data_IF_625727953746
#
_entry.id   IF_625727953746
#
_cell.length_a   1.000
_cell.length_b   1.000
_cell.length_c   1.000
_cell.angle_alpha   90.00
_cell.angle_beta   90.00
_cell.angle_gamma   90.00
#
_symmetry.space_group_name_H-M   'P 1'
#
loop_
_entity.id
_entity.type
_entity.pdbx_description
1 polymer ?
#
# COMPACT_ATOMS: atom_id res chain seq x y z
N UNK A 1 22.22 -38.37 10.59
CA UNK A 1 21.48 -38.12 9.50
C UNK A 1 20.30 -39.07 9.34
N UNK A 2 19.28 -37.86 10.39
CA UNK A 2 17.76 -38.55 9.70
C UNK A 2 17.23 -38.01 10.52
N UNK A 3 17.10 -36.79 10.65
CA UNK A 3 16.12 -35.79 11.15
C UNK A 3 15.61 -34.54 9.76
N UNK A 4 15.70 -35.01 8.57
CA UNK A 4 14.53 -34.33 7.56
C UNK A 4 14.02 -34.71 6.52
N UNK A 5 13.42 -35.15 7.38
CA UNK A 5 12.43 -36.21 6.84
C UNK A 5 10.68 -35.82 6.80
N UNK A 6 10.35 -35.49 8.45
CA UNK A 6 9.33 -35.15 8.80
C UNK A 6 8.57 -33.68 8.69
N UNK A 7 9.18 -32.89 7.87
CA UNK A 7 8.67 -31.03 7.43
C UNK A 7 6.99 -31.41 6.62
N UNK A 8 6.11 -31.76 7.37
CA UNK A 8 4.95 -30.88 7.11
C UNK A 8 5.03 -29.64 6.35
N UNK A 9 5.18 -29.99 5.27
CA UNK A 9 4.97 -28.44 4.75
C UNK A 9 3.51 -28.04 4.73
N UNK A 10 3.60 -26.98 5.95
CA UNK A 10 2.10 -26.64 6.43
C UNK A 10 1.76 -25.31 4.99
N UNK A 11 0.89 -25.80 4.08
CA UNK A 11 0.45 -24.83 3.13
C UNK A 11 -0.08 -23.86 3.73
N UNK A 12 0.85 -22.20 3.39
CA UNK A 12 0.08 -20.14 4.05
C UNK A 12 -0.37 -20.14 3.47
N UNK A 13 -2.09 -19.88 3.79
CA UNK A 13 -3.18 -19.76 2.62
C UNK A 13 -3.24 -17.69 3.23
N UNK A 14 -3.31 -17.41 1.86
CA UNK A 14 -2.76 -15.79 2.01
C UNK A 14 -4.25 -15.16 1.70
N UNK A 15 -4.93 -14.31 2.61
CA UNK A 15 -6.51 -13.32 1.80
C UNK A 15 -5.90 -11.98 0.79
N UNK A 16 -6.26 -12.28 -0.33
CA UNK A 16 -5.84 -11.21 -1.50
C UNK A 16 -7.02 -10.13 -1.55
N UNK A 17 -6.91 -9.20 -1.98
CA UNK A 17 -8.25 -8.11 -1.84
C UNK A 17 -7.60 -6.87 -2.44
N UNK A 18 -8.23 -6.41 -3.20
CA UNK A 18 -7.70 -4.50 -3.29
C UNK A 18 -8.74 -3.64 -3.32
N UNK A 19 -8.53 -2.30 -2.97
CA UNK A 19 -9.10 -1.38 -3.03
C UNK A 19 -8.94 -0.27 -3.04
N UNK A 20 -8.35 0.16 -4.69
CA UNK A 20 -7.82 1.00 -5.41
C UNK A 20 -8.75 2.17 -6.20
N UNK A 21 -8.87 3.41 -5.63
CA UNK A 21 -9.22 4.42 -6.06
C UNK A 21 -8.52 5.36 -5.35
N UNK A 22 -8.12 6.78 -6.28
CA UNK A 22 -7.36 8.34 -5.42
C UNK A 22 -8.65 9.25 -5.69
N UNK A 23 -9.03 10.12 -4.45
CA UNK A 23 -9.83 11.28 -4.06
C UNK A 23 -9.53 12.40 -4.13
N UNK A 24 -10.41 13.02 -4.66
CA UNK A 24 -10.26 14.56 -4.56
C UNK A 24 -11.35 15.04 -4.28
N UNK A 25 -11.33 16.14 -2.92
CA UNK A 25 -12.29 16.87 -2.16
C UNK A 25 -12.36 17.80 -2.84
N UNK A 26 -12.44 18.54 -3.71
CA UNK A 26 -12.30 19.72 -4.12
C UNK A 26 -13.43 19.64 -5.51
N UNK A 27 -13.55 18.38 -6.24
CA UNK A 27 -13.84 18.34 -7.38
C UNK A 27 -14.17 16.76 -7.77
N UNK A 28 -15.02 16.73 -8.82
CA UNK A 28 -14.82 15.09 -9.80
C UNK A 28 -16.10 15.25 -9.16
N UNK A 29 -16.86 13.85 -10.23
CA UNK A 29 -17.49 13.15 -10.20
C UNK A 29 -17.57 12.27 -8.83
N UNK A 30 -19.17 12.17 -8.31
CA UNK A 30 -18.60 11.18 -6.95
C UNK A 30 -18.53 9.59 -7.33
N UNK A 31 -17.77 8.92 -6.84
CA UNK A 31 -17.10 7.41 -7.08
C UNK A 31 -18.53 7.19 -6.43
N UNK A 32 -19.40 6.33 -7.13
CA UNK A 32 -20.28 4.93 -6.65
C UNK A 32 -20.18 3.80 -7.53
N UNK A 33 -20.53 2.73 -6.72
CA UNK A 33 -20.31 1.01 -6.98
C UNK A 33 -20.22 0.84 -8.17
N UNK A 34 -20.78 1.64 -9.22
CA UNK A 34 -21.18 1.76 -10.81
C UNK A 34 -19.70 2.35 -11.26
N UNK A 35 -19.02 2.98 -10.89
CA UNK A 35 -17.74 3.33 -10.96
C UNK A 35 -16.48 2.63 -11.10
N UNK A 36 -16.85 1.68 -9.51
CA UNK A 36 -15.83 0.32 -9.89
C UNK A 36 -16.24 -0.81 -10.87
N UNK A 37 -17.57 -1.01 -10.65
CA UNK A 37 -17.92 -1.74 -12.45
C UNK A 37 -17.65 -1.90 -13.41
N UNK A 38 -17.77 0.10 -13.69
CA UNK A 38 -16.90 0.07 -15.21
C UNK A 38 -15.12 0.03 -15.38
N UNK A 39 -14.59 0.31 -14.57
CA UNK A 39 -13.18 -0.26 -13.99
C UNK A 39 -12.65 -1.30 -14.04
N UNK A 40 -13.05 -1.54 -12.79
CA UNK A 40 -13.02 -3.40 -12.21
C UNK A 40 -13.40 -3.72 -11.42
N UNK A 41 -14.39 -4.74 -11.24
CA UNK A 41 -15.06 -5.27 -9.89
C UNK A 41 -15.10 -6.66 -10.27
N UNK A 42 -13.92 -7.44 -9.16
CA UNK A 42 -13.97 -8.70 -9.43
C UNK A 42 -14.27 -9.39 -8.28
N UNK A 43 -14.37 -11.01 -8.42
CA UNK A 43 -14.81 -11.42 -7.32
C UNK A 43 -14.30 -13.46 -6.96
N UNK A 44 -13.84 -13.54 -5.84
CA UNK A 44 -13.22 -14.97 -5.71
C UNK A 44 -12.18 -15.36 -7.26
N UNK A 45 -12.62 -16.44 -7.70
CA UNK A 45 -11.19 -16.81 -8.52
C UNK A 45 -11.05 -16.11 -9.84
N UNK A 46 -12.10 -15.35 -10.27
CA UNK A 46 -11.53 -14.00 -11.27
C UNK A 46 -10.40 -13.47 -11.07
N UNK A 47 -10.07 -13.04 -9.72
CA UNK A 47 -8.90 -12.45 -8.92
C UNK A 47 -7.55 -12.91 -9.33
N UNK A 48 -7.69 -14.31 -9.73
CA UNK A 48 -6.83 -15.11 -9.45
C UNK A 48 -5.96 -15.66 -11.12
N UNK A 49 -7.06 -15.00 -11.74
CA UNK A 49 -6.45 -14.48 -13.45
C UNK A 49 -5.82 -13.70 -13.49
N UNK A 50 -5.48 -12.57 -12.53
CA UNK A 50 -5.10 -11.43 -13.10
C UNK A 50 -3.72 -11.20 -13.28
N UNK A 51 -3.36 -11.09 -14.35
CA UNK A 51 -1.56 -11.47 -14.34
C UNK A 51 -0.47 -9.92 -14.87
N UNK A 52 -1.23 -8.88 -14.17
CA UNK A 52 -0.76 -7.27 -14.54
C UNK A 52 -1.32 -6.68 -13.30
N UNK A 53 -0.63 -5.25 -13.27
CA UNK A 53 -0.75 -4.55 -12.12
C UNK A 53 -0.51 -5.26 -10.42
N UNK A 54 -0.72 -4.95 -9.75
CA UNK A 54 -0.18 -5.29 -8.39
C UNK A 54 -0.56 -6.82 -7.72
N UNK A 55 -1.71 -7.12 -7.84
CA UNK A 55 -2.39 -8.32 -7.82
C UNK A 55 -1.85 -9.25 -9.25
N UNK A 56 -1.53 -9.26 -10.38
CA UNK A 56 -0.35 -10.05 -10.66
C UNK A 56 0.78 -10.11 -10.20
N UNK A 57 1.38 -9.00 -9.79
CA UNK A 57 2.86 -9.16 -8.69
C UNK A 57 3.07 -10.38 -7.85
N UNK A 58 1.45 -10.10 -7.15
CA UNK A 58 1.30 -10.85 -5.67
C UNK A 58 1.25 -12.66 -6.32
N UNK A 59 0.15 -12.74 -7.53
CA UNK A 59 0.85 -14.26 -8.13
C UNK A 59 1.65 -14.66 -8.46
N UNK A 60 2.46 -13.36 -9.12
CA UNK A 60 3.32 -14.47 -9.65
C UNK A 60 4.46 -14.88 -8.80
N UNK A 61 4.72 -13.75 -7.52
CA UNK A 61 5.29 -14.64 -6.48
C UNK A 61 4.57 -15.97 -5.54
N UNK A 62 3.62 -16.12 -5.63
CA UNK A 62 2.72 -17.09 -5.05
C UNK A 62 2.88 -17.98 -5.95
N UNK A 63 3.16 -17.80 -7.26
CA UNK A 63 3.65 -19.05 -8.24
C UNK A 63 4.80 -19.76 -7.97
N UNK A 64 5.56 -18.91 -7.62
CA UNK A 64 7.13 -19.26 -7.11
C UNK A 64 7.21 -20.30 -5.76
N UNK A 65 6.43 -19.74 -5.36
CA UNK A 65 6.30 -20.45 -3.97
C UNK A 65 4.94 -21.47 -3.87
N UNK A 66 4.78 -21.93 -4.56
CA UNK A 66 3.38 -22.92 -4.96
C UNK A 66 3.39 -24.36 -4.47
N UNK A 67 4.46 -24.66 -3.75
CA UNK A 67 4.60 -25.93 -2.98
C UNK A 67 4.35 -25.07 -0.82
N UNK A 68 4.36 -23.99 -0.65
CA UNK A 68 3.45 -23.08 0.13
C UNK A 68 2.90 -22.46 0.31
N UNK A 69 2.13 -21.83 -0.47
CA UNK A 69 1.66 -20.81 -0.65
C UNK A 69 0.62 -20.68 -1.40
N UNK A 70 -1.08 -20.54 -0.77
CA UNK A 70 -2.22 -20.85 -1.44
C UNK A 70 -2.73 -19.19 -1.41
N UNK A 71 -3.35 -18.36 -2.52
CA UNK A 71 -3.64 -17.00 -2.79
C UNK A 71 -5.41 -17.85 -2.31
N UNK A 72 -6.26 -17.13 -1.69
CA UNK A 72 -7.42 -16.75 -0.97
C UNK A 72 -7.90 -15.35 -1.99
N UNK A 73 -9.01 -15.58 -2.83
CA UNK A 73 -9.14 -14.17 -3.49
C UNK A 73 -10.34 -13.64 -2.84
N UNK A 74 -10.48 -12.55 -2.41
CA UNK A 74 -11.91 -11.51 -1.88
C UNK A 74 -12.23 -11.14 -2.81
N UNK A 75 -11.69 -9.31 -3.39
CA UNK A 75 -12.50 -8.88 -3.84
C UNK A 75 -11.78 -7.97 -4.25
N UNK A 76 -11.44 -7.28 -5.77
CA UNK A 76 -10.83 -6.31 -6.53
C UNK A 76 -11.45 -5.64 -7.13
N UNK A 77 -11.67 -3.74 -6.36
CA UNK A 77 -12.69 -3.08 -6.87
C UNK A 77 -11.87 -1.62 -6.85
N UNK A 78 -11.33 -1.10 -8.25
CA UNK A 78 -10.69 -0.71 -8.72
C UNK A 78 -11.52 0.41 -9.25
N UNK A 79 -11.39 1.88 -9.22
CA UNK A 79 -12.02 2.90 -9.75
C UNK A 79 -11.00 4.13 -10.63
N UNK A 80 -11.49 4.61 -11.22
CA UNK A 80 -10.72 5.67 -11.90
C UNK A 80 -10.38 7.01 -10.85
N UNK A 81 -9.76 7.44 -10.58
CA UNK A 81 -9.39 8.90 -10.14
C UNK A 81 -10.72 9.98 -10.31
N UNK A 82 -11.42 10.25 -9.00
CA UNK A 82 -12.74 11.35 -9.10
C UNK A 82 -12.92 11.74 -8.01
N UNK A 83 -14.13 12.08 -7.40
CA UNK A 83 -14.18 12.86 -6.45
C UNK A 83 -14.35 11.83 -5.04
N UNK A 84 -15.40 12.30 -4.09
CA UNK A 84 -15.35 11.04 -2.92
C UNK A 84 -15.98 10.10 -2.96
N UNK A 85 -15.69 9.03 -2.76
CA UNK A 85 -16.69 7.60 -2.89
C UNK A 85 -17.56 7.80 -2.28
N UNK A 86 -18.77 7.43 -2.55
CA UNK A 86 -20.16 7.56 -1.77
C UNK A 86 -19.82 6.24 -0.39
N UNK A 87 -20.22 7.16 0.73
CA UNK A 87 -20.42 6.27 1.82
C UNK A 87 -21.09 4.27 1.28
N UNK A 88 -22.00 4.68 0.92
CA UNK A 88 -22.78 3.33 0.30
C UNK A 88 -22.19 2.35 -0.31
N UNK A 89 -20.87 3.09 -1.49
CA UNK A 89 -20.41 1.93 -2.03
C UNK A 89 -18.83 1.53 -1.54
N UNK A 90 -18.22 2.24 -0.60
CA UNK A 90 -17.08 1.82 0.24
C UNK A 90 -17.57 0.72 1.45
N UNK A 91 -19.04 0.79 1.97
CA UNK A 91 -19.69 0.16 3.14
C UNK A 91 -19.84 -1.00 2.24
N UNK A 92 -20.66 -1.59 0.93
CA UNK A 92 -20.38 -2.60 0.48
C UNK A 92 -19.43 -3.09 0.09
N UNK A 93 -18.32 -2.52 -0.58
CA UNK A 93 -16.57 -2.76 -1.12
C UNK A 93 -16.46 -3.54 0.69
N UNK A 94 -16.24 -2.89 1.58
CA UNK A 94 -15.94 -3.01 2.92
C UNK A 94 -16.37 -4.37 3.31
N UNK A 95 -17.53 -4.75 3.08
CA UNK A 95 -18.60 -5.48 3.79
C UNK A 95 -17.93 -6.91 3.10
N UNK A 96 -18.20 -6.65 1.71
CA UNK A 96 -17.90 -8.02 0.69
C UNK A 96 -16.82 -8.38 0.73
N UNK A 97 -15.51 -7.42 1.23
CA UNK A 97 -14.10 -8.47 1.71
C UNK A 97 -13.54 -8.61 3.19
N UNK A 98 -14.45 -8.07 4.14
CA UNK A 98 -14.85 -8.65 5.16
C UNK A 98 -15.55 -9.90 5.88
N UNK A 99 -16.83 -9.75 4.65
CA UNK A 99 -17.10 -11.17 5.00
C UNK A 99 -16.51 -12.31 4.14
N UNK A 100 -15.95 -12.53 3.10
CA UNK A 100 -14.99 -13.16 2.80
C UNK A 100 -13.63 -13.11 3.49
N UNK A 101 -13.10 -12.39 3.97
CA UNK A 101 -12.24 -12.71 5.15
C UNK A 101 -12.35 -13.69 6.38
N UNK A 102 -13.60 -13.32 6.73
CA UNK A 102 -14.66 -13.93 7.71
C UNK A 102 -14.30 -15.32 7.49
N UNK A 103 -14.84 -16.04 6.32
CA UNK A 103 -15.21 -16.99 5.78
C UNK A 103 -13.94 -17.38 5.78
N UNK A 104 -13.08 -17.38 5.53
CA UNK A 104 -11.50 -18.23 5.31
C UNK A 104 -11.34 -18.29 6.88
N UNK A 105 -11.63 -16.67 7.48
CA UNK A 105 -10.89 -17.47 8.70
C UNK A 105 -11.69 -18.15 9.39
N UNK A 106 -13.01 -18.45 9.33
CA UNK A 106 -14.42 -20.02 10.13
C UNK A 106 -13.50 -20.92 9.40
N UNK A 107 -12.81 -21.30 7.79
CA UNK A 107 -12.58 -22.70 7.47
C UNK A 107 -11.16 -22.91 8.16
N UNK A 108 -10.49 -22.07 9.07
CA UNK A 108 -9.17 -22.43 9.27
C UNK A 108 -8.25 -22.40 8.49
N UNK A 109 -8.53 -21.26 7.38
CA UNK A 109 -7.61 -21.42 6.19
C UNK A 109 -6.78 -20.05 5.94
N UNK A 110 -6.59 -19.58 7.05
CA UNK A 110 -6.19 -17.65 7.14
C UNK A 110 -4.58 -17.80 7.90
N UNK A 111 -3.29 -17.94 7.25
CA UNK A 111 -2.45 -17.55 7.57
C UNK A 111 -1.70 -16.12 7.34
N UNK A 112 -2.67 -15.37 6.48
CA UNK A 112 -2.00 -14.21 6.07
C UNK A 112 -3.12 -12.96 5.28
N UNK A 113 -2.81 -11.73 5.60
CA UNK A 113 -3.51 -10.94 4.35
C UNK A 113 -2.84 -10.24 3.43
N UNK A 114 -2.86 -10.14 2.46
CA UNK A 114 -2.59 -9.13 1.47
C UNK A 114 -2.88 -8.20 0.61
N UNK A 115 -3.38 -7.00 1.23
CA UNK A 115 -4.00 -5.93 0.31
C UNK A 115 -3.20 -4.90 -0.62
N UNK A 116 -4.19 -4.87 -2.13
CA UNK A 116 -3.74 -3.60 -2.93
C UNK A 116 -4.58 -2.45 -2.50
N UNK A 117 -3.78 -1.85 -2.06
CA UNK A 117 -4.49 -0.45 -1.68
C UNK A 117 -4.06 1.38 -2.08
N UNK A 118 -4.81 2.14 -2.39
CA UNK A 118 -4.14 3.43 -3.00
C UNK A 118 -3.37 4.26 -1.84
N UNK A 119 -4.28 4.65 -0.91
CA UNK A 119 -3.50 5.59 0.50
C UNK A 119 -4.05 6.78 -0.02
N UNK A 120 -4.88 7.21 -0.77
CA UNK A 120 -5.35 8.33 -0.96
C UNK A 120 -7.18 8.19 -1.35
N UNK A 121 -7.85 7.19 -0.70
CA UNK A 121 -9.03 6.91 -1.09
C UNK A 121 -9.74 7.95 0.25
N UNK A 122 -10.72 8.69 -0.09
CA UNK A 122 -12.17 9.05 1.03
C UNK A 122 -13.39 8.90 0.44
N UNK A 123 -14.40 8.98 1.60
CA UNK A 123 -15.26 9.21 1.13
C UNK A 123 -16.62 10.31 1.76
N UNK A 124 -17.75 10.39 1.78
CA UNK A 124 -18.74 11.85 2.48
C UNK A 124 -18.10 11.99 3.74
N UNK A 125 -18.28 10.43 4.30
CA UNK A 125 -18.11 10.67 5.88
C UNK A 125 -16.60 10.23 6.35
N UNK A 126 -15.67 9.62 5.28
CA UNK A 126 -14.55 9.42 6.24
C UNK A 126 -13.39 9.66 5.19
N UNK A 127 -12.19 10.59 5.84
CA UNK A 127 -11.53 10.92 5.63
C UNK A 127 -9.92 9.97 5.03
N UNK A 128 -10.18 9.02 5.90
CA UNK A 128 -9.20 8.00 5.43
C UNK A 128 -9.84 6.12 5.14
N UNK A 129 -10.24 5.69 4.28
CA UNK A 129 -10.94 4.49 4.00
C UNK A 129 -10.02 3.35 4.26
N UNK A 130 -8.30 3.49 3.88
CA UNK A 130 -7.34 2.74 3.39
C UNK A 130 -7.16 2.28 5.34
N UNK A 131 -7.19 3.64 6.34
CA UNK A 131 -7.22 3.18 7.93
C UNK A 131 -8.07 2.42 8.37
N UNK A 132 -9.26 2.80 8.11
CA UNK A 132 -10.70 2.22 8.31
C UNK A 132 -10.55 0.47 7.91
N UNK A 133 -10.03 0.54 6.55
CA UNK A 133 -10.11 -0.76 5.92
C UNK A 133 -9.35 -1.93 6.60
N UNK A 134 -8.34 -1.05 7.23
CA UNK A 134 -6.82 -1.76 8.02
C UNK A 134 -7.79 -1.84 9.54
N UNK A 135 -8.04 -1.05 9.80
CA UNK A 135 -8.83 -1.35 11.55
C UNK A 135 -9.50 -2.36 11.24
N UNK A 136 -10.47 -2.56 10.43
CA UNK A 136 -11.52 -3.92 10.28
C UNK A 136 -10.99 -4.71 10.69
N UNK A 137 -10.58 -5.04 9.38
CA UNK A 137 -9.40 -6.61 8.90
C UNK A 137 -8.65 -6.84 10.11
N UNK A 138 -7.68 -5.88 10.83
CA UNK A 138 -7.22 -6.36 12.07
C UNK A 138 -8.18 -6.63 12.99
N UNK A 139 -9.41 -6.25 13.19
CA UNK A 139 -10.04 -6.99 14.15
C UNK A 139 -11.07 -8.17 14.04
N UNK A 140 -10.90 -8.72 12.13
CA UNK A 140 -11.46 -9.82 12.14
C UNK A 140 -9.72 -10.98 12.66
N UNK A 141 -8.70 -10.59 12.20
CA UNK A 141 -7.86 -11.78 12.09
C UNK A 141 -7.00 -11.33 13.46
N UNK A 142 -7.28 -10.46 14.38
CA UNK A 142 -6.14 -10.50 15.05
C UNK A 142 -5.17 -9.96 15.21
N UNK A 143 -3.97 -10.15 15.94
CA UNK A 143 -2.29 -9.51 16.15
C UNK A 143 -1.78 -11.13 15.63
N UNK A 144 -1.84 -12.08 15.47
CA UNK A 144 -1.18 -12.79 15.48
C UNK A 144 -0.98 -13.39 13.73
N UNK A 145 -1.99 -12.96 12.80
CA UNK A 145 -2.12 -13.23 11.54
C UNK A 145 -1.49 -11.59 10.72
N UNK A 146 -0.12 -12.21 10.26
CA UNK A 146 0.19 -10.68 9.60
C UNK A 146 -0.73 -9.74 8.35
N UNK A 147 -0.83 -9.09 8.64
CA UNK A 147 -1.36 -7.94 7.30
C UNK A 147 -0.40 -6.82 6.37
N UNK A 148 -0.18 -7.46 5.25
CA UNK A 148 1.08 -6.20 4.58
C UNK A 148 0.10 -5.33 3.72
N UNK A 149 0.20 -4.85 3.11
CA UNK A 149 -0.62 -3.74 1.88
C UNK A 149 0.61 -3.23 1.44
N UNK A 150 0.15 -3.15 0.06
CA UNK A 150 1.14 -1.69 -0.95
C UNK A 150 0.50 -0.88 -1.55
N UNK A 151 0.84 -0.07 -1.41
CA UNK A 151 0.01 1.48 -1.97
C UNK A 151 0.54 2.09 -2.84
N UNK A 152 0.10 3.31 -3.64
CA UNK A 152 0.54 4.26 -4.83
C UNK A 152 1.58 5.12 -3.35
N UNK A 153 2.74 5.77 -4.19
CA UNK A 153 3.21 6.80 -3.83
C UNK A 153 2.30 8.54 -3.48
N UNK A 154 1.33 8.63 -4.40
CA UNK A 154 0.38 9.32 -3.48
C UNK A 154 0.04 9.27 -2.20
N UNK A 155 0.23 7.84 -1.62
CA UNK A 155 -0.54 7.76 -0.22
C UNK A 155 -0.74 9.13 0.79
N UNK A 156 -1.16 9.48 1.23
CA UNK A 156 -1.90 9.96 2.67
C UNK A 156 -1.72 8.63 3.58
N UNK A 157 0.12 8.39 4.70
CA UNK A 157 -0.41 7.84 5.02
C UNK A 157 -0.59 8.14 6.40
N UNK A 158 -1.46 7.34 7.30
CA UNK A 158 -2.33 7.68 8.49
C UNK A 158 -1.35 6.86 9.57
N UNK A 159 -1.73 7.48 10.97
CA UNK A 159 -1.46 6.62 12.11
C UNK A 159 -2.12 5.21 12.15
N UNK A 160 -3.37 5.44 11.37
CA UNK A 160 -4.56 4.33 11.59
C UNK A 160 -3.81 3.12 11.10
N UNK A 161 -3.09 3.61 9.21
CA UNK A 161 -2.66 2.59 8.62
C UNK A 161 -1.44 1.85 9.04
N UNK A 162 -0.62 2.43 10.01
CA UNK A 162 0.74 2.18 10.22
C UNK A 162 -0.10 1.55 11.23
N UNK A 163 -0.67 1.63 12.31
CA UNK A 163 -0.98 0.83 13.65
C UNK A 163 -1.84 -0.75 13.77
N UNK A 164 -2.58 -0.71 11.94
CA UNK A 164 -3.28 -1.89 11.45
C UNK A 164 -2.66 -2.46 10.51
N UNK A 165 -1.06 -2.39 10.27
CA UNK A 165 -0.45 -3.55 9.13
C UNK A 165 0.76 -3.67 9.49
N UNK A 166 1.29 -4.74 9.37
CA UNK A 166 3.07 -5.43 9.87
C UNK A 166 3.63 -4.73 8.76
N UNK A 167 3.21 -4.56 7.61
CA UNK A 167 3.95 -4.09 6.32
C UNK A 167 3.32 -2.97 5.63
N UNK A 168 3.85 -1.86 4.83
CA UNK A 168 3.70 -1.11 3.61
C UNK A 168 4.56 -1.19 3.03
N UNK A 169 4.24 -1.22 1.94
CA UNK A 169 5.26 -0.80 0.52
C UNK A 169 4.26 -0.13 -0.24
N UNK A 170 5.32 0.49 -0.85
CA UNK A 170 4.63 1.68 -1.89
C UNK A 170 5.01 1.55 -3.43
N UNK A 171 4.74 1.99 -4.67
CA UNK A 171 5.29 2.63 -5.63
C UNK A 171 6.29 3.52 -5.53
N UNK A 172 7.13 3.03 -6.68
CA UNK A 172 8.55 3.57 -5.97
C UNK A 172 8.94 5.13 -7.55
N UNK A 173 7.52 4.56 -8.84
CA UNK A 173 7.72 5.77 -9.68
C UNK A 173 6.58 6.53 -10.22
N UNK A 174 6.66 7.79 -10.93
CA UNK A 174 6.08 8.46 -11.39
C UNK A 174 6.73 9.03 -12.41
N UNK A 175 5.90 9.16 -13.40
CA UNK A 175 4.84 7.99 -14.06
C UNK A 175 4.88 6.62 -13.67
N UNK A 176 3.42 6.33 -13.45
CA UNK A 176 3.65 4.77 -12.60
C UNK A 176 4.00 3.87 -13.56
N UNK A 177 5.02 2.83 -13.37
CA UNK A 177 5.38 2.12 -14.14
C UNK A 177 5.51 0.47 -13.95
N UNK A 178 6.00 0.60 -12.24
CA UNK A 178 6.26 -0.82 -11.31
C UNK A 178 4.70 -1.32 -9.91
N UNK A 179 3.95 -0.75 -10.52
CA UNK A 179 2.38 -1.56 -9.78
C UNK A 179 2.55 -3.19 -9.69
N UNK A 180 3.45 -3.77 -10.52
CA UNK A 180 3.51 -5.43 -10.48
C UNK A 180 4.89 -5.19 -9.81
N UNK A 181 5.90 -5.05 -9.60
CA UNK A 181 7.14 -5.14 -9.54
C UNK A 181 6.57 -4.76 -7.36
N UNK A 182 5.88 -3.82 -7.12
CA UNK A 182 5.22 -3.36 -5.75
C UNK A 182 4.52 -4.78 -5.21
N UNK A 183 3.80 -4.91 -6.39
CA UNK A 183 3.37 -6.52 -6.14
C UNK A 183 3.59 -7.19 -5.76
N UNK A 184 4.90 -7.60 -6.40
CA UNK A 184 6.09 -8.79 -5.84
C UNK A 184 6.73 -8.67 -4.54
N UNK A 185 7.18 -7.31 -3.90
CA UNK A 185 7.54 -6.81 -3.19
C UNK A 185 6.59 -6.96 -1.98
N UNK A 186 5.64 -6.80 -1.78
CA UNK A 186 4.80 -6.97 -1.04
C UNK A 186 4.52 -8.42 -0.64
N UNK A 187 4.09 -8.88 -1.71
CA UNK A 187 3.78 -10.55 -1.69
C UNK A 187 5.30 -11.42 -1.07
N UNK A 188 6.44 -10.81 -1.37
CA UNK A 188 7.32 -11.60 -1.08
C UNK A 188 7.65 -10.85 0.48
N UNK A 189 6.88 -9.68 0.91
CA UNK A 189 7.13 -9.34 2.48
C UNK A 189 6.22 -11.06 3.23
N UNK A 190 5.11 -10.48 3.00
CA UNK A 190 3.99 -11.63 3.52
C UNK A 190 4.92 -13.39 3.58
N UNK A 191 5.18 -13.30 2.71
CA UNK A 191 5.79 -14.88 2.95
C UNK A 191 7.28 -14.77 3.54
N UNK A 192 7.85 -14.04 3.53
CA UNK A 192 8.89 -14.30 4.72
C UNK A 192 8.57 -13.58 5.59
N UNK A 193 7.55 -12.89 6.39
CA UNK A 193 6.98 -13.11 7.64
C UNK A 193 6.74 -14.57 8.15
N UNK A 194 5.63 -15.11 7.49
CA UNK A 194 5.23 -16.65 7.30
C UNK A 194 6.39 -17.72 7.73
N UNK A 195 7.63 -17.34 7.09
CA UNK A 195 8.43 -18.24 6.92
C UNK A 195 9.51 -17.57 8.42
N UNK A 196 9.15 -16.84 8.95
CA UNK A 196 10.35 -16.15 10.16
C UNK A 196 11.34 -15.82 9.36
N UNK A 197 11.38 -15.15 8.42
CA UNK A 197 12.91 -14.97 8.02
C UNK A 197 12.72 -13.28 7.72
N UNK A 198 11.37 -12.47 8.01
CA UNK A 198 11.19 -11.18 8.36
C UNK A 198 10.37 -11.01 9.49
N UNK A 199 10.92 -10.15 10.87
CA UNK A 199 10.37 -9.86 12.16
C UNK A 199 10.21 -8.08 11.92
N UNK A 200 9.01 -8.10 10.87
CA UNK A 200 8.48 -6.68 10.59
C UNK A 200 8.97 -5.35 11.56
N UNK A 201 9.40 -4.26 11.70
CA UNK A 201 9.45 -3.23 12.49
C UNK A 201 9.04 -2.28 11.34
N UNK A 202 8.43 -1.09 11.81
CA UNK A 202 7.94 -0.23 10.43
C UNK A 202 7.95 1.27 11.56
N UNK A 203 8.09 2.28 10.38
CA UNK A 203 7.43 3.65 11.06
C UNK A 203 7.78 4.76 10.03
N UNK A 204 6.90 5.90 10.73
CA UNK A 204 6.59 6.29 9.05
C UNK A 204 7.65 8.32 9.29
N UNK A 205 8.07 8.85 8.93
CA UNK A 205 8.57 10.13 8.62
C UNK A 205 7.74 10.79 7.85
N UNK A 206 7.16 12.20 8.62
CA UNK A 206 6.01 13.11 7.75
C UNK A 206 6.94 14.24 7.60
N UNK A 207 6.38 14.88 6.51
CA UNK A 207 6.72 16.13 6.50
C UNK A 207 5.69 16.83 5.94
N UNK A 208 5.27 18.11 6.52
CA UNK A 208 3.75 18.67 5.99
C UNK A 208 4.18 19.76 4.54
N UNK A 209 4.59 18.85 3.34
CA UNK A 209 4.54 19.53 2.52
C UNK A 209 3.78 18.47 1.14
N UNK A 210 2.93 19.22 0.66
CA UNK A 210 1.98 18.91 -0.85
C UNK A 210 2.04 19.01 -2.17
N UNK A 211 2.36 18.54 -2.85
CA UNK A 211 3.17 19.05 -3.99
C UNK A 211 2.17 18.44 -4.97
N UNK A 212 2.13 19.39 -6.31
CA UNK A 212 1.93 19.04 -7.58
C UNK A 212 2.36 18.24 -8.12
N UNK A 213 1.63 17.49 -9.47
CA UNK A 213 2.42 16.53 -9.97
C UNK A 213 3.84 16.76 -10.67
N UNK A 214 3.86 18.11 -11.20
CA UNK A 214 4.71 19.08 -11.91
C UNK A 214 6.56 18.47 -11.85
N UNK A 215 6.42 18.67 -10.59
CA UNK A 215 8.12 18.29 -9.78
C UNK A 215 7.94 17.37 -9.24
N UNK A 216 6.75 16.16 -9.13
CA UNK A 216 6.75 14.64 -8.57
C UNK A 216 7.33 13.84 -9.06
N UNK A 217 8.05 14.07 -10.66
CA UNK A 217 8.08 12.99 -11.05
C UNK A 217 9.68 11.93 -10.50
N UNK A 218 9.60 11.07 -10.81
CA UNK A 218 10.86 10.03 -10.25
C UNK A 218 12.01 9.99 -10.86
N UNK A 219 11.39 10.53 -12.44
CA UNK A 219 12.71 10.24 -13.64
C UNK A 219 13.85 11.51 -13.22
N UNK A 220 14.84 10.74 -13.67
CA UNK A 220 16.16 12.46 -13.75
C UNK A 220 16.37 12.34 -12.42
N UNK A 221 16.52 13.96 -11.54
CA UNK A 221 17.29 14.41 -10.90
C UNK A 221 16.66 15.13 -10.25
N UNK A 222 14.91 15.32 -10.28
CA UNK A 222 14.47 16.40 -9.97
C UNK A 222 14.52 16.55 -8.27
N UNK A 223 13.24 17.27 -7.27
CA UNK A 223 13.33 17.13 -6.03
C UNK A 223 12.94 15.81 -5.34
N UNK A 224 12.12 15.05 -6.18
CA UNK A 224 11.29 14.24 -5.77
C UNK A 224 12.05 12.96 -6.20
N UNK A 225 12.60 13.02 -7.58
CA UNK A 225 13.59 11.58 -7.48
C UNK A 225 14.70 11.87 -7.22
N UNK A 226 15.52 12.92 -5.95
CA UNK A 226 16.25 12.71 -5.05
C UNK A 226 15.91 11.96 -3.86
N UNK A 227 14.72 12.75 -3.30
CA UNK A 227 13.95 11.82 -2.03
C UNK A 227 13.81 10.66 -2.56
N UNK A 228 13.29 9.60 -3.56
CA UNK A 228 13.58 8.54 -4.48
C UNK A 228 14.79 7.90 -3.93
N UNK A 229 15.79 8.50 -4.57
CA UNK A 229 17.29 8.06 -4.62
C UNK A 229 17.81 7.70 -2.85
N UNK A 230 17.59 9.12 -2.31
CA UNK A 230 17.71 9.16 -0.69
C UNK A 230 17.41 8.00 -0.28
N UNK A 231 15.71 7.21 -0.60
CA UNK A 231 15.08 6.07 0.13
C UNK A 231 16.04 5.14 -0.22
N UNK A 232 16.22 4.68 -1.47
CA UNK A 232 17.13 3.64 -2.05
C UNK A 232 18.22 3.32 -1.56
N UNK A 233 19.14 4.46 -1.05
CA UNK A 233 20.33 4.71 -0.28
C UNK A 233 20.21 3.66 0.59
N UNK A 234 19.10 4.14 1.71
CA UNK A 234 18.67 3.59 2.76
C UNK A 234 18.13 2.31 3.09
N UNK A 235 17.64 1.92 1.84
CA UNK A 235 17.49 0.52 1.88
C UNK A 235 18.24 -0.35 1.36
N UNK A 236 19.16 0.42 0.63
CA UNK A 236 20.61 -0.92 0.56
C UNK A 236 21.45 -1.14 2.15
N UNK A 237 20.80 -0.77 2.65
CA UNK A 237 21.58 -1.47 4.63
C UNK A 237 21.17 -2.77 5.03
N UNK A 238 21.78 -3.61 5.17
CA UNK A 238 21.44 -5.14 5.35
C UNK A 238 20.36 -5.07 6.41
N UNK A 239 20.14 -4.01 7.52
CA UNK A 239 19.04 -4.04 8.35
C UNK A 239 17.56 -3.57 7.94
N UNK A 240 18.00 -2.83 6.76
CA UNK A 240 16.18 -2.37 6.63
C UNK A 240 15.64 -3.18 5.19
N UNK A 241 14.69 -3.67 5.52
CA UNK A 241 13.80 -4.46 4.49
C UNK A 241 13.15 -4.16 2.94
N UNK A 242 12.50 -2.81 3.51
CA UNK A 242 12.17 -1.69 2.52
C UNK A 242 11.76 -0.15 2.61
N UNK A 243 12.05 0.31 2.03
CA UNK A 243 11.77 2.08 2.15
C UNK A 243 10.74 2.06 1.27
N UNK A 244 10.18 3.37 1.35
CA UNK A 244 8.71 3.89 0.65
C UNK A 244 9.09 5.35 0.59
N UNK A 245 9.04 5.98 -0.35
CA UNK A 245 8.85 7.86 -0.36
C UNK A 245 7.33 8.27 -0.96
N UNK A 246 6.70 8.88 0.02
CA UNK A 246 5.85 9.39 -0.47
C UNK A 246 5.24 11.17 -1.02
N UNK A 247 4.75 11.22 -1.81
CA UNK A 247 4.51 12.39 -2.88
C UNK A 247 2.97 12.41 -2.90
N UNK A 248 2.20 12.90 -1.63
CA UNK A 248 0.50 12.87 -1.40
C UNK A 248 0.10 14.57 -2.41
N UNK A 249 -0.59 13.77 -3.15
CA UNK A 249 -1.02 14.78 -4.02
C UNK A 249 -1.58 15.96 -3.46
N UNK A 250 -2.24 17.12 -3.49
CA UNK A 250 -2.94 18.52 -2.51
C UNK A 250 -4.29 18.50 -3.18
N UNK A 251 -5.23 17.25 -3.51
CA UNK A 251 -6.29 17.30 -3.40
C UNK A 251 -7.30 16.38 -2.37
N UNK A 252 -6.50 15.85 -1.42
CA UNK A 252 -7.04 15.40 0.20
C UNK A 252 -7.23 16.70 0.59
N UNK A 253 -8.57 16.34 1.18
CA UNK A 253 -8.58 17.34 2.54
C UNK A 253 -9.17 16.57 4.37
N UNK A 254 -7.48 15.98 4.65
CA UNK A 254 -7.51 15.56 5.51
C UNK A 254 -6.76 16.12 6.91
N UNK A 255 -6.90 15.50 8.07
CA UNK A 255 -5.97 15.58 9.47
C UNK A 255 -4.34 15.17 8.86
N UNK A 256 -3.26 16.26 9.18
CA UNK A 256 -2.26 15.64 9.49
C UNK A 256 -1.55 15.19 8.02
N UNK A 257 -1.91 16.10 7.10
CA UNK A 257 -1.13 15.96 5.53
C UNK A 257 0.24 15.95 5.81
N UNK A 258 0.82 15.41 4.36
CA UNK A 258 2.18 15.51 4.50
C UNK A 258 2.52 14.49 3.62
N UNK A 259 4.12 14.54 2.65
CA UNK A 259 4.47 13.23 2.17
C UNK A 259 5.90 13.20 3.22
N UNK A 260 6.35 12.65 3.07
CA UNK A 260 7.93 11.55 3.45
C UNK A 260 8.23 10.05 3.31
N UNK A 261 8.81 9.34 4.12
CA UNK A 261 9.44 8.23 4.08
C UNK A 261 8.77 7.01 5.27
N UNK A 262 8.59 5.91 4.25
CA UNK A 262 8.19 4.50 5.46
C UNK A 262 9.33 4.05 5.26
N UNK A 263 9.87 3.17 6.21
CA UNK A 263 11.08 2.22 6.63
C UNK A 263 10.59 1.20 7.02
N UNK A 264 10.93 0.33 6.76
CA UNK A 264 10.75 -1.19 7.47
C UNK A 264 12.15 -1.56 7.61
N UNK A 265 12.13 -2.26 9.02
CA UNK A 265 13.36 -3.33 9.22
C UNK A 265 13.18 -4.42 9.79
N UNK A 266 14.19 -5.41 9.63
CA UNK A 266 14.03 -6.65 10.40
C UNK A 266 14.51 -6.46 12.15
N UNK A 267 13.31 -6.00 12.68
CA UNK A 267 12.82 -6.45 14.39
C UNK A 267 14.21 -5.32 15.08
N UNK A 268 14.39 -4.17 14.49
CA UNK A 268 14.71 -3.23 14.63
C UNK A 268 14.11 -1.63 14.77
N UNK A 269 13.06 -1.55 15.60
CA UNK A 269 11.95 -0.29 15.74
C UNK A 269 13.11 1.32 16.16
N UNK A 270 14.15 0.86 16.35
CA UNK A 270 15.02 2.56 16.63
C UNK A 270 15.61 2.68 15.51
N UNK A 271 16.08 1.93 14.79
CA UNK A 271 16.42 2.32 13.24
C UNK A 271 15.39 2.55 12.16
N UNK A 272 14.57 1.73 12.66
CA UNK A 272 13.30 2.38 11.68
C UNK A 272 12.84 3.99 11.81
N UNK A 273 12.90 4.16 13.09
CA UNK A 273 12.16 5.37 13.35
C UNK A 273 13.46 6.59 13.22
N UNK A 274 14.33 6.22 13.40
CA UNK A 274 15.72 6.57 12.84
C UNK A 274 15.75 7.32 11.21
N UNK A 275 15.62 6.13 10.81
CA UNK A 275 15.64 6.43 9.08
C UNK A 275 13.99 6.76 8.59
N UNK A 276 13.42 6.74 9.14
CA UNK A 276 11.35 7.49 8.35
C UNK A 276 11.79 8.86 8.44
N UNK A 277 12.60 9.18 10.22
CA UNK A 277 12.77 10.81 10.17
C UNK A 277 13.65 11.54 9.42
N UNK A 278 15.19 10.73 8.93
CA UNK A 278 15.67 11.29 8.33
C UNK A 278 15.43 11.29 6.63
N UNK A 279 14.73 10.27 6.60
CA UNK A 279 13.77 10.67 4.83
C UNK A 279 13.12 11.70 5.01
N UNK A 280 11.75 11.91 6.18
CA UNK A 280 11.70 13.15 5.74
C UNK A 280 11.87 14.61 6.17
N UNK A 281 13.10 14.62 6.56
CA UNK A 281 14.01 15.77 6.94
C UNK A 281 14.58 15.99 5.26
N UNK A 282 15.18 15.22 4.68
CA UNK A 282 15.40 15.20 3.58
C UNK A 282 14.21 15.41 2.75
N UNK A 283 13.02 14.86 2.45
CA UNK A 283 11.60 15.55 1.72
C UNK A 283 11.73 17.06 2.58
N UNK A 284 11.74 17.95 3.65
CA UNK A 284 11.32 18.86 3.86
C UNK A 284 12.16 19.84 3.39
N UNK A 285 13.60 19.25 3.25
CA UNK A 285 14.98 20.48 2.77
C UNK A 285 14.85 19.99 1.27
N UNK A 286 13.66 19.49 0.58
CA UNK A 286 13.32 19.70 -1.01
C UNK A 286 12.67 20.58 -0.84
N UNK A 287 11.51 20.84 0.35
CA UNK A 287 10.18 21.66 -0.23
C UNK A 287 9.66 22.76 -1.27
N UNK A 288 11.07 24.08 -1.12
CA UNK A 288 11.19 24.91 -2.13
C UNK A 288 11.75 24.44 -3.54
N UNK A 289 12.29 23.41 -3.82
CA UNK A 289 12.32 22.88 -5.27
C UNK A 289 11.28 22.05 -5.45
N UNK A 290 10.22 21.52 -4.87
CA UNK A 290 9.04 21.13 -5.32
C UNK A 290 8.16 22.00 -5.47
N UNK A 291 8.02 23.31 -5.29
CA UNK A 291 7.16 24.21 -5.70
C UNK A 291 7.18 24.78 -7.26
N UNK A 292 6.36 24.61 -8.21
CA UNK A 292 5.92 24.73 -9.70
C UNK A 292 6.46 25.76 -9.65
N UNK A 293 7.31 26.87 -11.24
CA UNK A 293 7.41 27.78 -11.51
C UNK A 293 6.01 28.20 -12.00
N UNK A 294 5.18 29.19 -11.90
CA UNK A 294 3.95 29.39 -12.29
C UNK A 294 4.33 30.24 -13.33
N UNK A 295 3.24 30.89 -14.25
CA UNK A 295 3.54 31.63 -15.65
C UNK A 295 2.06 32.36 -15.45
N UNK A 296 2.17 33.97 -15.85
CA UNK A 296 1.05 33.79 -16.32
C UNK A 296 0.43 33.68 -17.74
N UNK A 297 -1.09 33.75 -18.08
CA UNK A 297 -1.50 33.12 -18.94
C UNK A 297 -1.14 33.73 -20.43
N UNK A 298 -0.55 35.14 -19.96
CA UNK A 298 -0.08 35.88 -21.47
C UNK A 298 0.96 35.45 -21.62
N UNK A 299 2.05 34.75 -21.23
CA UNK A 299 3.40 34.25 -21.16
C UNK A 299 3.44 33.08 -21.17
N UNK A 300 2.70 32.49 -21.29
CA UNK A 300 2.82 31.00 -21.45
C UNK A 300 2.95 30.21 -22.82
#
# INVERSE_FOLDING_TARGET
>A
MAKWLNGNLSMHHIYISALLVECNHFGGIPTDIDSFRRTQYLQGDEILKLTEGTIGGYLDVFKQHAFDVVPLAGIAATACPGGLVQDSAYLQIKANLIDGLTAALKADRLDGVLLALHGSAASESLCDLEGDLLQAVRQVVGEDIPIVATLDLHAHITPQMIEHSDVLVAWETYPHRDAHETGMRGAQAIVDILRGDLKPTMSMGLAPVLVGAINGTTDGNGPFAMTMHRAKQLEARPEVYSTSAFLVHPYLDAPQMGGGGLVVTNDDQELADQLARELAEFYWEQRFLLEPELFEVDNA
#
